data_IF_267697117426
#
_entry.id   IF_267697117426
#
_cell.length_a   1.000
_cell.length_b   1.000
_cell.length_c   1.000
_cell.angle_alpha   90.00
_cell.angle_beta   90.00
_cell.angle_gamma   90.00
#
_symmetry.space_group_name_H-M   'P 1'
#
loop_
_entity.id
_entity.type
_entity.pdbx_description
1 polymer ?
#
# COMPACT_ATOMS: atom_id res chain seq x y z
N UNK A 1 41.64 -30.22 47.13
CA UNK A 1 42.05 -28.98 46.55
C UNK A 1 42.54 -29.09 45.42
N UNK A 2 41.49 -29.52 44.49
CA UNK A 2 40.56 -28.67 43.49
C UNK A 2 41.37 -28.56 42.20
N UNK A 3 40.57 -28.83 40.71
CA UNK A 3 39.50 -28.99 40.51
C UNK A 3 39.83 -30.17 38.89
N UNK A 4 38.44 -30.40 38.29
CA UNK A 4 38.50 -31.35 36.94
C UNK A 4 39.18 -30.36 35.86
N UNK A 5 39.37 -30.91 34.89
CA UNK A 5 39.75 -30.04 33.64
C UNK A 5 38.20 -29.47 33.14
N UNK A 6 37.53 -28.18 32.86
CA UNK A 6 36.21 -27.88 32.74
C UNK A 6 36.02 -28.67 30.97
N UNK A 7 34.87 -29.52 31.27
CA UNK A 7 34.32 -29.51 29.55
C UNK A 7 33.31 -28.17 29.66
N UNK A 8 33.44 -27.52 28.39
CA UNK A 8 32.52 -26.54 28.28
C UNK A 8 32.48 -26.49 26.63
N UNK A 9 31.71 -27.61 26.03
CA UNK A 9 30.30 -27.16 24.99
C UNK A 9 30.46 -25.92 24.09
N UNK A 10 30.61 -26.33 23.06
CA UNK A 10 30.73 -25.01 22.05
C UNK A 10 29.86 -23.97 21.74
N UNK A 11 30.19 -22.42 22.17
CA UNK A 11 29.40 -22.10 22.51
C UNK A 11 28.76 -21.90 20.83
N UNK A 12 27.42 -22.44 21.02
CA UNK A 12 26.36 -22.36 19.92
C UNK A 12 25.92 -20.59 19.75
N UNK A 13 26.13 -20.54 18.51
CA UNK A 13 26.52 -18.74 18.25
C UNK A 13 25.08 -17.94 18.34
N UNK A 14 24.91 -17.18 19.21
CA UNK A 14 23.70 -16.70 20.04
C UNK A 14 23.36 -15.34 18.84
N UNK A 15 23.55 -15.45 17.83
CA UNK A 15 23.07 -14.59 16.81
C UNK A 15 21.47 -14.81 16.41
N UNK A 16 21.47 -13.60 15.87
CA UNK A 16 19.78 -13.83 14.84
C UNK A 16 20.38 -15.07 13.59
N UNK A 17 19.58 -15.87 13.58
CA UNK A 17 19.56 -16.66 12.04
C UNK A 17 19.94 -16.10 11.15
N UNK A 18 21.16 -16.67 10.08
CA UNK A 18 22.02 -16.01 9.10
C UNK A 18 20.44 -15.84 8.28
N UNK A 19 19.84 -14.89 7.89
CA UNK A 19 18.96 -14.85 6.95
C UNK A 19 19.64 -15.22 5.21
N UNK A 20 18.80 -15.88 4.52
CA UNK A 20 19.55 -16.34 3.28
C UNK A 20 20.02 -14.85 3.22
N UNK A 21 21.20 -14.63 2.12
CA UNK A 21 21.08 -13.23 1.64
C UNK A 21 20.42 -12.75 0.56
N UNK A 22 19.73 -11.80 0.21
CA UNK A 22 18.51 -11.46 -0.52
C UNK A 22 19.11 -11.85 -1.66
N UNK A 23 18.95 -12.98 -2.24
CA UNK A 23 18.87 -13.55 -3.36
C UNK A 23 18.82 -12.36 -4.33
N UNK A 24 19.81 -12.01 -5.03
CA UNK A 24 19.92 -11.29 -5.88
C UNK A 24 19.30 -11.26 -7.30
N UNK A 25 18.58 -11.70 -7.69
CA UNK A 25 18.06 -12.41 -8.69
C UNK A 25 16.43 -11.97 -8.40
N UNK A 26 15.81 -11.91 -7.27
CA UNK A 26 14.65 -11.71 -7.08
C UNK A 26 14.11 -10.82 -7.71
N UNK A 27 13.14 -10.53 -8.69
CA UNK A 27 13.09 -9.58 -9.20
C UNK A 27 11.69 -9.16 -8.25
N UNK A 28 12.39 -7.87 -7.90
CA UNK A 28 11.44 -6.79 -6.59
C UNK A 28 10.66 -6.54 -7.09
N UNK A 29 9.05 -6.90 -7.28
CA UNK A 29 7.77 -6.09 -7.56
C UNK A 29 7.61 -5.31 -6.45
N UNK A 30 7.31 -4.01 -6.62
CA UNK A 30 7.36 -3.28 -5.57
C UNK A 30 5.59 -2.53 -6.14
N UNK A 31 4.82 -2.34 -5.22
CA UNK A 31 3.52 -2.48 -4.98
C UNK A 31 3.35 -0.95 -4.18
N UNK A 32 3.02 0.20 -4.75
CA UNK A 32 2.42 1.41 -4.44
C UNK A 32 1.03 1.17 -3.71
N UNK A 33 1.10 0.88 -2.20
CA UNK A 33 0.12 0.55 -1.39
C UNK A 33 -1.06 1.36 -1.32
N UNK A 34 -0.73 2.67 -1.34
CA UNK A 34 -1.60 4.11 -0.78
C UNK A 34 -0.98 5.04 -1.49
N UNK A 35 -1.64 5.74 -2.52
CA UNK A 35 -1.57 7.06 -3.67
C UNK A 35 -2.75 7.51 -4.04
N UNK A 36 -2.79 9.17 -4.01
CA UNK A 36 -3.70 9.99 -4.54
C UNK A 36 -3.67 10.55 -5.99
N UNK A 37 -3.37 9.72 -7.26
CA UNK A 37 -3.44 10.63 -8.63
C UNK A 37 -4.73 11.39 -8.81
N UNK A 38 -5.93 11.19 -8.43
CA UNK A 38 -7.28 11.81 -8.06
C UNK A 38 -7.38 13.27 -7.59
N UNK A 39 -6.02 13.42 -6.80
CA UNK A 39 -6.32 14.96 -6.78
C UNK A 39 -5.80 15.56 -8.00
N UNK A 40 -6.40 17.47 -7.57
CA UNK A 40 -5.90 18.28 -8.99
C UNK A 40 -5.10 18.74 -9.14
N UNK A 41 -4.04 18.53 -8.24
CA UNK A 41 -2.26 18.68 -8.46
C UNK A 41 -2.00 17.78 -9.91
N UNK A 42 -2.63 16.32 -9.95
CA UNK A 42 -2.30 15.55 -10.94
C UNK A 42 -3.10 15.70 -11.73
N UNK A 43 -3.44 16.33 -11.98
CA UNK A 43 -4.66 16.25 -13.27
C UNK A 43 -3.64 16.48 -14.59
N UNK A 44 -4.18 15.66 -15.49
CA UNK A 44 -3.64 15.21 -16.44
C UNK A 44 -2.08 14.69 -16.65
N UNK A 45 -1.59 14.38 -15.70
CA UNK A 45 0.18 14.08 -15.06
C UNK A 45 -0.05 12.70 -14.76
N UNK A 46 -1.34 12.11 -14.39
CA UNK A 46 -1.26 10.27 -13.83
C UNK A 46 -0.41 9.31 -14.69
N UNK A 47 -0.23 9.25 -15.54
CA UNK A 47 -0.06 8.59 -16.58
C UNK A 47 1.73 9.04 -16.66
N UNK A 48 2.49 10.08 -16.92
CA UNK A 48 3.51 10.19 -16.66
C UNK A 48 4.22 9.97 -15.74
N UNK A 49 3.23 10.10 -14.28
CA UNK A 49 3.62 9.77 -12.74
C UNK A 49 4.02 8.17 -12.87
N UNK A 50 3.25 7.28 -13.32
CA UNK A 50 3.12 5.99 -13.40
C UNK A 50 4.06 5.90 -14.14
N UNK A 51 4.45 6.27 -15.56
CA UNK A 51 5.78 5.70 -15.90
C UNK A 51 7.08 6.07 -15.67
N UNK A 52 7.20 7.15 -14.63
CA UNK A 52 7.78 7.42 -13.97
C UNK A 52 8.48 5.88 -12.77
N UNK A 53 7.09 5.97 -11.99
CA UNK A 53 7.41 5.01 -10.87
C UNK A 53 7.38 3.97 -11.54
N UNK A 54 7.38 2.58 -12.87
CA UNK A 54 7.26 1.66 -13.51
C UNK A 54 9.00 1.96 -13.65
N UNK A 55 9.72 2.86 -13.99
CA UNK A 55 10.97 3.14 -14.68
C UNK A 55 11.90 2.96 -13.02
N UNK A 56 11.33 3.32 -11.60
CA UNK A 56 12.16 3.19 -10.45
C UNK A 56 11.79 1.55 -9.88
N UNK A 57 11.04 0.81 -10.72
CA UNK A 57 10.63 -1.09 -10.09
C UNK A 57 9.30 -0.62 -9.28
N UNK A 58 7.93 0.63 -9.21
CA UNK A 58 7.10 0.33 -8.76
C UNK A 58 6.40 -0.01 -9.44
N UNK A 59 5.57 -1.34 -9.90
CA UNK A 59 4.42 -1.60 -10.91
C UNK A 59 3.18 -2.00 -10.76
N UNK A 60 2.82 -2.20 -9.50
CA UNK A 60 1.43 -1.98 -8.96
C UNK A 60 1.00 -0.43 -8.00
N UNK A 61 0.15 -0.20 -8.36
CA UNK A 61 -0.50 1.06 -7.62
C UNK A 61 -2.00 1.20 -6.80
N UNK A 62 -2.12 1.44 -5.60
CA UNK A 62 -3.21 1.24 -4.93
C UNK A 62 -3.71 3.12 -5.28
N UNK A 63 -4.57 3.17 -5.99
CA UNK A 63 -5.21 4.99 -6.06
C UNK A 63 -6.48 4.97 -5.05
N UNK A 64 -6.65 5.61 -4.16
CA UNK A 64 -7.57 5.91 -3.05
C UNK A 64 -8.20 7.04 -3.15
N UNK A 65 -9.63 6.54 -3.22
CA UNK A 65 -10.81 7.13 -3.47
C UNK A 65 -11.07 7.35 -1.76
N UNK A 66 -11.84 8.74 -1.36
CA UNK A 66 -11.84 9.49 -0.27
C UNK A 66 -13.33 9.87 0.12
N UNK A 67 -13.89 10.49 -1.06
CA UNK A 67 -15.24 10.81 -1.26
C UNK A 67 -16.08 10.24 -2.37
N UNK A 68 -17.27 10.16 -2.43
CA UNK A 68 -17.88 9.79 -4.20
C UNK A 68 -16.97 10.22 -5.18
N UNK A 69 -16.45 11.56 -5.03
CA UNK A 69 -15.74 12.26 -6.48
C UNK A 69 -14.27 11.80 -7.18
N UNK A 70 -13.65 11.60 -5.42
CA UNK A 70 -12.54 10.57 -5.72
C UNK A 70 -12.51 9.74 -5.58
N UNK A 71 -13.33 8.56 -5.60
CA UNK A 71 -14.05 7.35 -5.43
C UNK A 71 -13.75 7.26 -7.08
N UNK A 72 -14.97 8.07 -7.90
CA UNK A 72 -14.91 7.47 -9.03
C UNK A 72 -14.02 8.06 -9.76
N UNK A 73 -13.25 8.90 -9.48
CA UNK A 73 -12.37 9.22 -10.28
C UNK A 73 -10.74 8.24 -10.23
N UNK A 74 -11.03 7.80 -9.19
CA UNK A 74 -10.21 6.33 -8.99
C UNK A 74 -10.45 5.16 -9.81
N UNK A 75 -11.65 5.14 -9.73
CA UNK A 75 -12.14 3.78 -10.62
C UNK A 75 -12.21 3.90 -12.14
N UNK A 76 -12.62 5.48 -12.61
CA UNK A 76 -11.58 5.73 -13.96
C UNK A 76 -10.29 5.53 -14.52
N UNK A 77 -9.47 5.76 -13.62
CA UNK A 77 -8.03 5.71 -13.34
C UNK A 77 -7.76 3.91 -13.75
N UNK A 78 -8.30 3.24 -12.97
CA UNK A 78 -8.00 1.99 -12.84
C UNK A 78 -8.43 1.16 -14.08
N UNK A 79 -10.11 1.64 -14.42
CA UNK A 79 -10.45 1.39 -16.08
C UNK A 79 -9.24 1.75 -17.19
N UNK A 80 -8.87 2.52 -17.13
CA UNK A 80 -7.50 3.24 -17.99
C UNK A 80 -6.25 2.83 -17.58
N UNK A 81 -5.98 2.15 -17.00
CA UNK A 81 -4.74 1.59 -16.83
C UNK A 81 -4.42 0.21 -15.81
N UNK A 82 -3.99 -1.01 -16.27
CA UNK A 82 -4.27 -1.89 -15.66
C UNK A 82 -3.16 -2.02 -14.58
N UNK A 83 -2.12 -1.65 -14.35
CA UNK A 83 -1.47 -1.25 -13.09
C UNK A 83 -2.00 -0.87 -12.29
N UNK A 84 -3.23 0.21 -12.16
CA UNK A 84 -3.89 0.63 -10.86
C UNK A 84 -4.88 -0.12 -10.25
N UNK A 85 -5.08 -0.37 -9.19
CA UNK A 85 -6.24 -0.60 -8.79
C UNK A 85 -6.96 0.55 -7.61
N UNK A 86 -8.32 0.59 -7.64
CA UNK A 86 -8.97 1.72 -7.14
C UNK A 86 -9.66 1.26 -6.11
N UNK A 87 -9.38 1.81 -4.50
CA UNK A 87 -10.40 1.59 -3.07
C UNK A 87 -11.59 2.61 -3.25
N UNK A 88 -12.72 2.61 -2.71
CA UNK A 88 -14.15 3.01 -3.16
C UNK A 88 -13.71 2.91 -1.06
N UNK A 89 -14.64 4.50 -1.04
CA UNK A 89 -15.14 5.08 0.46
C UNK A 89 -15.33 6.24 0.34
N UNK A 90 -15.41 6.21 1.83
CA UNK A 90 -15.72 8.31 2.57
C UNK A 90 -14.86 7.83 3.67
N UNK A 91 -13.96 8.94 3.43
CA UNK A 91 -13.32 9.60 4.74
C UNK A 91 -13.68 9.28 5.98
N UNK A 92 -13.35 9.10 7.50
CA UNK A 92 -13.69 8.97 8.54
C UNK A 92 -14.87 10.55 8.99
N UNK A 93 -14.16 11.47 8.86
CA UNK A 93 -14.54 13.11 8.72
C UNK A 93 -15.75 13.18 8.22
N UNK A 94 -16.38 12.36 7.17
CA UNK A 94 -17.69 12.70 6.04
C UNK A 94 -18.31 11.27 6.52
N UNK A 95 -18.35 10.55 6.91
CA UNK A 95 -18.70 9.89 7.55
C UNK A 95 -20.57 9.61 7.85
N UNK A 96 -20.09 11.00 9.17
CA UNK A 96 -21.61 11.26 9.41
C UNK A 96 -22.55 11.81 8.35
N UNK A 97 -22.51 12.12 6.86
CA UNK A 97 -22.86 12.58 5.74
C UNK A 97 -23.45 11.56 5.18
N UNK A 98 -23.35 10.36 5.47
CA UNK A 98 -23.96 9.14 4.84
C UNK A 98 -24.75 7.67 5.80
N UNK A 99 -24.50 8.78 7.28
CA UNK A 99 -25.76 8.36 8.13
C UNK A 99 -27.34 8.71 8.43
N UNK A 100 -28.26 7.66 7.83
CA UNK A 100 -28.99 8.20 8.51
C UNK A 100 -29.46 8.38 9.71
N UNK A 101 -31.14 8.97 10.18
CA UNK A 101 -30.81 9.62 11.50
C UNK A 101 -30.90 8.07 12.70
N UNK A 102 -30.92 7.00 11.81
CA UNK A 102 -31.20 5.16 12.37
C UNK A 102 -29.44 4.89 12.84
N UNK A 103 -28.83 5.57 12.00
CA UNK A 103 -27.13 5.11 11.85
C UNK A 103 -27.11 4.20 10.89
N UNK A 104 -27.77 4.28 9.75
CA UNK A 104 -27.52 3.21 8.55
C UNK A 104 -26.94 4.14 7.37
N UNK A 105 -25.81 3.50 6.39
CA UNK A 105 -25.37 4.05 5.59
C UNK A 105 -26.23 3.98 4.34
N UNK A 106 -26.16 5.54 4.40
CA UNK A 106 -27.46 5.79 2.88
C UNK A 106 -26.24 6.27 1.82
N UNK A 107 -26.88 5.46 0.49
CA UNK A 107 -25.61 5.11 -0.62
C UNK A 107 -26.24 6.19 -1.60
N UNK A 108 -26.45 7.01 -1.33
CA UNK A 108 -27.34 8.37 -1.93
C UNK A 108 -25.87 9.69 -2.44
N UNK A 109 -25.25 9.82 -1.10
CA UNK A 109 -24.27 10.91 -0.98
C UNK A 109 -24.33 12.27 -1.93
N UNK A 110 -25.46 12.27 -1.96
CA UNK A 110 -26.50 13.45 -2.96
C UNK A 110 -26.71 14.69 -1.93
N UNK A 111 -26.85 15.70 -1.84
CA UNK A 111 -27.09 16.65 -1.47
C UNK A 111 -28.85 16.83 -2.21
#
# INVERSE_FOLDING_TARGET
>A
MGEPPGSAAGAEPTGPPDLPARSQERQLVFTDSHLHLNRHEFAGEAAAVLARAAAAGVNRFMNVGYDPASSAASVALAERDPRVLATVGVHPHDASLLADPAGGITGDGER
#
